data_IF_880559910220
#
_entry.id   IF_880559910220
#
_cell.length_a   1.000
_cell.length_b   1.000
_cell.length_c   1.000
_cell.angle_alpha   90.00
_cell.angle_beta   90.00
_cell.angle_gamma   90.00
#
_symmetry.space_group_name_H-M   'P 1'
#
loop_
_entity.id
_entity.type
_entity.pdbx_description
1 polymer ?
#
# COMPACT_ATOMS: atom_id res chain seq x y z
N UNK A 1 14.65 -4.07 -29.45
CA UNK A 1 13.82 -3.75 -28.52
C UNK A 1 13.98 -3.18 -27.12
N UNK A 2 13.75 -2.45 -26.71
CA UNK A 2 13.55 -2.24 -25.17
C UNK A 2 12.99 -3.68 -24.18
N UNK A 3 13.79 -3.57 -22.71
CA UNK A 3 13.16 -4.50 -22.36
C UNK A 3 12.27 -3.81 -21.34
N UNK A 4 11.27 -4.35 -20.48
CA UNK A 4 10.64 -4.11 -19.05
C UNK A 4 11.68 -2.90 -18.50
N UNK A 5 12.42 -3.64 -18.09
CA UNK A 5 13.82 -3.21 -17.13
C UNK A 5 14.98 -2.06 -17.64
N UNK A 6 14.56 -2.01 -19.19
CA UNK A 6 15.32 -1.04 -19.54
C UNK A 6 14.69 0.23 -19.52
N UNK A 7 13.21 -0.23 -19.47
CA UNK A 7 12.06 1.21 -19.83
C UNK A 7 12.05 1.84 -18.15
N UNK A 8 11.50 0.75 -16.95
CA UNK A 8 11.80 0.96 -15.82
C UNK A 8 13.10 1.82 -14.87
N UNK A 9 13.80 1.49 -15.94
CA UNK A 9 15.41 2.18 -15.34
C UNK A 9 15.58 3.77 -15.61
N UNK A 10 15.02 3.87 -16.76
CA UNK A 10 14.74 4.92 -17.55
C UNK A 10 13.80 6.18 -16.83
N UNK A 11 12.66 5.13 -16.35
CA UNK A 11 11.57 6.27 -16.28
C UNK A 11 11.41 6.34 -15.16
N UNK A 12 11.94 5.41 -13.96
CA UNK A 12 11.74 5.91 -12.06
C UNK A 12 12.09 7.17 -12.04
N UNK A 13 13.68 7.36 -12.12
CA UNK A 13 13.60 9.06 -12.28
C UNK A 13 13.20 10.43 -12.84
N UNK A 14 12.30 10.09 -13.95
CA UNK A 14 11.57 10.67 -14.93
C UNK A 14 9.92 10.72 -13.79
N UNK A 15 9.93 10.32 -13.23
CA UNK A 15 8.09 9.99 -12.49
C UNK A 15 8.51 10.41 -11.03
N UNK A 16 9.73 10.16 -10.46
CA UNK A 16 9.93 10.39 -8.88
C UNK A 16 11.19 11.58 -8.88
N UNK A 17 11.99 11.86 -9.98
CA UNK A 17 12.86 12.85 -9.72
C UNK A 17 14.28 12.36 -8.46
N UNK A 18 14.28 10.98 -7.89
CA UNK A 18 15.21 10.15 -7.43
C UNK A 18 15.79 8.78 -8.33
N UNK A 19 17.07 9.43 -8.56
CA UNK A 19 18.05 8.31 -9.08
C UNK A 19 17.68 6.87 -8.38
N UNK A 20 17.81 5.88 -9.56
CA UNK A 20 17.82 4.55 -9.13
C UNK A 20 18.72 3.87 -7.78
N UNK A 21 19.75 4.51 -8.05
CA UNK A 21 21.08 4.21 -7.07
C UNK A 21 20.66 4.33 -5.56
N UNK A 22 19.82 5.64 -5.74
CA UNK A 22 19.62 6.15 -4.44
C UNK A 22 17.82 6.12 -3.92
N UNK A 23 17.37 5.10 -4.40
CA UNK A 23 16.53 4.23 -3.55
C UNK A 23 16.60 3.34 -2.83
N UNK A 24 16.51 3.17 -1.73
CA UNK A 24 16.22 2.00 -0.79
C UNK A 24 15.87 0.54 -1.15
N UNK A 25 16.35 -0.21 -0.77
CA UNK A 25 16.59 -1.59 -1.04
C UNK A 25 14.87 -2.19 -0.45
N UNK A 26 14.06 -1.41 0.59
CA UNK A 26 12.75 -1.30 1.00
C UNK A 26 11.97 -0.13 0.45
N UNK A 27 10.59 -0.53 0.52
CA UNK A 27 9.76 0.65 0.00
C UNK A 27 8.70 0.64 0.85
N UNK A 28 8.50 1.97 0.96
CA UNK A 28 7.08 2.38 1.76
C UNK A 28 6.07 3.10 0.30
N UNK A 29 4.55 2.23 -0.26
CA UNK A 29 4.66 3.13 -0.93
C UNK A 29 3.09 3.72 -0.44
N UNK A 30 2.95 4.86 -0.18
CA UNK A 30 1.85 5.84 0.23
C UNK A 30 0.93 6.51 -1.19
N UNK A 31 -0.36 6.46 -0.79
CA UNK A 31 -1.42 7.91 -1.78
C UNK A 31 -1.27 8.55 -0.95
N UNK A 32 -0.86 9.63 -0.11
CA UNK A 32 -0.89 10.57 0.91
C UNK A 32 0.43 11.43 0.72
N UNK A 33 0.00 12.26 0.26
CA UNK A 33 1.58 13.42 0.84
C UNK A 33 1.85 13.61 1.96
N UNK A 34 0.87 13.95 2.74
CA UNK A 34 1.37 13.99 4.08
C UNK A 34 2.62 12.86 4.83
N UNK A 35 2.32 11.86 4.38
CA UNK A 35 3.17 10.72 4.48
C UNK A 35 4.79 10.48 4.38
N UNK A 36 4.99 11.64 3.13
CA UNK A 36 5.77 12.00 2.64
C UNK A 36 6.61 13.02 3.56
N UNK A 37 5.62 13.74 3.85
CA UNK A 37 6.28 15.12 4.97
C UNK A 37 7.11 14.67 6.15
N UNK A 38 5.97 14.07 6.81
CA UNK A 38 6.05 13.18 7.76
C UNK A 38 7.41 12.38 8.15
N UNK A 39 7.98 11.54 6.98
CA UNK A 39 9.08 10.91 6.81
C UNK A 39 10.05 12.11 6.69
N UNK A 40 9.99 12.93 5.80
CA UNK A 40 11.00 14.07 5.70
C UNK A 40 11.69 14.45 6.94
N UNK A 41 10.38 15.03 7.40
CA UNK A 41 10.68 16.10 8.59
C UNK A 41 11.30 15.16 9.82
N UNK A 42 10.74 13.53 9.98
CA UNK A 42 11.30 12.38 10.89
C UNK A 42 12.65 12.81 10.70
N UNK A 43 13.07 12.63 9.46
CA UNK A 43 14.85 12.08 9.20
C UNK A 43 15.62 13.46 8.74
N UNK A 44 15.27 14.21 8.90
CA UNK A 44 15.78 15.53 8.20
C UNK A 44 16.27 15.54 6.18
N UNK A 45 15.69 14.95 5.84
CA UNK A 45 15.76 14.42 4.36
C UNK A 45 15.04 15.28 3.57
N UNK A 46 15.60 15.07 2.39
CA UNK A 46 14.62 15.83 1.38
C UNK A 46 13.48 15.32 1.03
N UNK A 47 12.67 15.97 0.65
CA UNK A 47 11.94 15.30 -0.56
C UNK A 47 11.97 15.93 -2.33
N UNK A 48 12.06 14.81 -2.97
CA UNK A 48 12.34 14.92 -4.19
C UNK A 48 11.04 14.32 -5.24
N UNK A 49 11.21 14.83 -6.33
CA UNK A 49 9.73 14.66 -7.03
C UNK A 49 8.71 16.19 -6.92
N UNK A 50 8.94 16.94 -6.71
CA UNK A 50 7.74 17.75 -5.97
C UNK A 50 7.14 18.58 -7.13
N UNK A 51 8.24 18.54 -8.02
CA UNK A 51 7.74 18.96 -9.76
C UNK A 51 7.07 17.71 -10.62
N UNK A 52 7.13 16.40 -10.30
CA UNK A 52 6.80 15.34 -10.65
C UNK A 52 5.41 14.77 -10.10
N UNK A 53 5.15 13.64 -10.98
CA UNK A 53 3.58 12.86 -10.50
C UNK A 53 3.82 12.34 -9.39
N UNK A 54 5.48 11.62 -9.32
CA UNK A 54 5.43 10.91 -7.77
C UNK A 54 6.61 12.01 -6.89
N UNK A 55 6.46 11.83 -5.49
CA UNK A 55 7.06 12.17 -4.55
C UNK A 55 7.94 11.45 -3.78
N UNK A 56 8.91 11.33 -3.32
CA UNK A 56 9.53 10.39 -2.81
C UNK A 56 10.97 11.21 -1.55
N UNK A 57 11.01 10.56 -0.68
CA UNK A 57 12.11 10.52 0.76
C UNK A 57 12.70 9.86 1.09
N UNK A 58 14.23 9.40 1.01
CA UNK A 58 14.86 8.43 1.16
C UNK A 58 15.66 8.85 2.53
N UNK A 59 15.62 7.81 3.61
CA UNK A 59 16.58 8.02 4.80
C UNK A 59 17.58 6.03 4.85
N UNK A 60 18.49 5.70 4.70
CA UNK A 60 19.29 4.88 4.68
C UNK A 60 19.04 4.26 3.93
N UNK A 61 18.71 2.79 4.08
CA UNK A 61 17.98 1.42 3.39
C UNK A 61 16.17 1.76 2.90
N UNK A 62 15.80 3.13 3.29
CA UNK A 62 14.30 2.88 3.22
C UNK A 62 13.83 4.34 2.39
N UNK A 63 12.49 3.77 1.10
CA UNK A 63 12.62 5.30 0.25
C UNK A 63 11.04 5.11 0.43
N UNK A 64 10.34 6.27 1.01
CA UNK A 64 9.15 6.69 0.78
C UNK A 64 8.75 7.20 -0.49
N UNK A 65 7.43 6.73 -1.22
CA UNK A 65 7.02 7.12 -2.34
C UNK A 65 5.17 7.64 -2.22
N UNK A 66 5.16 8.65 -2.84
CA UNK A 66 3.67 8.58 -2.87
C UNK A 66 3.57 9.27 -4.30
N UNK A 67 2.96 8.15 -4.39
CA UNK A 67 2.22 7.37 -6.15
C UNK A 67 1.35 8.02 -6.95
N UNK A 68 0.27 8.75 -5.58
CA UNK A 68 -1.09 9.22 -6.39
C UNK A 68 -2.25 8.09 -5.88
N UNK A 69 -2.84 8.29 -6.42
CA UNK A 69 -4.43 7.36 -5.99
C UNK A 69 -4.43 6.31 -7.29
N UNK A 70 -4.77 5.67 -7.17
CA UNK A 70 -5.87 4.09 -8.18
C UNK A 70 -4.87 2.87 -8.91
N UNK A 71 -5.43 1.97 -8.83
CA UNK A 71 -4.93 0.81 -9.24
C UNK A 71 -3.79 1.35 -10.73
N UNK A 72 -4.05 2.11 -11.49
CA UNK A 72 -3.34 2.34 -12.54
C UNK A 72 -1.61 3.09 -11.88
N UNK A 73 -1.62 3.83 -11.21
CA UNK A 73 -0.82 4.44 -10.31
C UNK A 73 -0.09 3.83 -9.24
N UNK A 74 -0.52 2.42 -9.15
CA UNK A 74 -0.39 1.36 -8.23
C UNK A 74 0.76 0.76 -9.21
N UNK A 75 -0.03 -0.02 -10.29
CA UNK A 75 0.31 -0.54 -11.36
C UNK A 75 2.00 0.25 -11.89
N UNK A 76 2.27 1.08 -12.33
CA UNK A 76 2.84 2.02 -12.80
C UNK A 76 4.14 2.12 -11.91
N UNK A 77 4.24 2.37 -10.45
CA UNK A 77 4.72 2.32 -9.68
C UNK A 77 5.73 1.08 -9.24
N UNK A 78 4.79 0.23 -8.92
CA UNK A 78 5.23 -1.36 -8.73
C UNK A 78 6.24 -1.79 -10.00
N UNK A 79 5.70 -1.09 -10.97
CA UNK A 79 6.80 -1.70 -12.64
C UNK A 79 7.95 -0.98 -13.02
N UNK A 80 7.77 0.40 -12.38
CA UNK A 80 8.92 1.27 -12.28
C UNK A 80 9.79 0.58 -11.39
N UNK A 81 9.54 0.10 -9.78
CA UNK A 81 10.94 -0.67 -8.87
C UNK A 81 10.96 -1.83 -9.50
N UNK A 82 10.89 -2.21 -10.42
CA UNK A 82 11.57 -3.48 -11.43
C UNK A 82 13.51 -2.67 -11.31
N UNK A 83 13.52 -1.80 -11.01
CA UNK A 83 15.06 -0.82 -11.89
C UNK A 83 15.61 -0.99 -10.41
N UNK A 84 14.90 -1.40 -9.36
CA UNK A 84 15.76 -1.23 -8.16
C UNK A 84 15.52 -2.43 -7.60
N UNK A 85 14.80 -3.37 -7.88
CA UNK A 85 14.57 -4.80 -7.39
C UNK A 85 14.32 -4.79 -6.11
N UNK A 86 13.42 -3.58 -4.96
CA UNK A 86 13.47 -3.91 -3.67
C UNK A 86 13.04 -5.60 -2.75
N UNK A 87 14.09 -5.57 -1.51
CA UNK A 87 13.78 -6.45 -1.08
C UNK A 87 12.21 -6.38 -0.38
N UNK A 88 11.66 -5.68 -0.19
CA UNK A 88 10.33 -5.54 0.29
C UNK A 88 9.10 -4.35 -0.38
N UNK A 89 8.25 -4.07 0.08
CA UNK A 89 7.28 -3.42 -0.52
C UNK A 89 6.37 -3.37 0.62
N UNK A 90 5.62 -2.66 1.32
CA UNK A 90 4.81 -2.18 2.07
C UNK A 90 3.92 -0.47 1.54
N UNK A 91 2.92 -1.14 1.27
CA UNK A 91 1.89 0.22 1.04
C UNK A 91 1.30 0.34 1.95
N UNK A 92 1.21 1.61 2.24
CA UNK A 92 0.04 1.82 4.02
C UNK A 92 -0.44 3.20 2.91
N UNK A 93 -2.30 2.24 3.38
CA UNK A 93 -2.98 3.12 2.57
C UNK A 93 -4.22 3.32 3.27
N UNK A 94 -5.51 4.28 3.06
CA UNK A 94 -6.40 3.99 3.84
C UNK A 94 -7.56 3.59 3.07
N UNK A 95 -8.30 2.86 3.97
CA UNK A 95 -9.67 2.13 3.32
C UNK A 95 -11.04 2.39 4.17
N UNK A 96 -11.97 2.33 3.87
CA UNK A 96 -13.28 2.01 4.06
C UNK A 96 -13.38 0.62 4.91
N UNK A 97 -14.09 1.03 6.41
CA UNK A 97 -14.49 -0.51 6.49
C UNK A 97 -15.96 -1.30 6.43
N UNK A 98 -15.93 -2.32 6.29
CA UNK A 98 -16.95 -2.67 5.59
C UNK A 98 -17.62 -3.69 6.84
N UNK A 99 -17.31 -3.71 7.69
CA UNK A 99 -18.05 -4.71 9.01
C UNK A 99 -18.73 -3.62 9.89
N UNK A 100 -19.81 -3.81 10.78
CA UNK A 100 -19.97 -3.31 11.84
C UNK A 100 -19.47 -3.37 12.90
N UNK A 101 -18.38 -3.81 13.01
CA UNK A 101 -17.62 -3.89 14.29
C UNK A 101 -15.99 -3.11 14.05
N UNK A 102 -16.17 -3.15 12.30
CA UNK A 102 -14.98 -1.89 12.38
C UNK A 102 -15.36 -0.57 12.84
N UNK A 103 -13.92 0.21 13.37
CA UNK A 103 -13.75 1.34 13.65
C UNK A 103 -12.87 2.47 12.87
N UNK A 104 -12.97 3.47 12.87
CA UNK A 104 -12.12 4.47 12.97
C UNK A 104 -10.72 4.61 13.32
N UNK A 105 -9.50 4.41 12.35
CA UNK A 105 -8.34 4.27 13.25
C UNK A 105 -7.91 2.95 13.59
N UNK A 106 -8.91 1.47 13.41
CA UNK A 106 -8.53 0.44 12.79
C UNK A 106 -7.57 0.00 11.89
N UNK A 107 -6.60 -0.82 12.02
CA UNK A 107 -5.50 -1.59 11.29
C UNK A 107 -6.55 -2.72 10.49
N UNK A 108 -6.34 -2.77 9.35
CA UNK A 108 -6.29 -3.74 8.35
C UNK A 108 -5.11 -4.41 7.83
N UNK A 109 -4.52 -5.60 7.84
CA UNK A 109 -3.70 -6.29 7.61
C UNK A 109 -4.44 -7.26 6.30
N UNK A 110 -4.33 -7.14 5.26
CA UNK A 110 -5.22 -7.75 4.26
C UNK A 110 -4.57 -8.81 4.12
N UNK A 111 -4.55 -9.98 3.77
CA UNK A 111 -4.92 -11.38 3.94
C UNK A 111 -4.63 -11.84 1.82
N UNK A 112 -5.58 -11.55 1.38
CA UNK A 112 -5.96 -11.22 0.52
C UNK A 112 -6.74 -9.83 -0.27
N UNK A 113 -6.64 -9.97 -1.58
CA UNK A 113 -7.70 -8.82 -2.43
C UNK A 113 -8.10 -9.54 -3.31
N UNK A 114 -10.05 -8.88 -3.11
CA UNK A 114 -10.96 -9.13 -4.52
C UNK A 114 -10.00 -8.10 -5.41
N UNK A 115 -9.80 -8.68 -7.01
CA UNK A 115 -9.78 -7.81 -7.78
C UNK A 115 -10.52 -7.17 -8.79
N UNK A 116 -11.53 -5.96 -8.29
CA UNK A 116 -12.49 -5.38 -9.02
C UNK A 116 -12.17 -4.21 -9.39
N UNK A 117 -11.11 -3.76 -9.49
CA UNK A 117 -10.04 -2.67 -10.07
C UNK A 117 -9.90 -2.89 -11.82
N UNK A 118 -9.79 -3.97 -11.99
CA UNK A 118 -9.48 -4.15 -13.65
C UNK A 118 -8.06 -4.11 -14.00
N UNK A 119 -7.24 -3.07 -13.30
CA UNK A 119 -5.78 -3.20 -13.99
C UNK A 119 -4.84 -4.19 -13.81
N UNK A 120 -5.06 -4.85 -12.74
CA UNK A 120 -4.47 -5.83 -12.53
C UNK A 120 -4.65 -7.41 -13.13
N UNK A 121 -5.82 -7.31 -14.06
CA UNK A 121 -6.57 -8.07 -15.49
C UNK A 121 -5.58 -8.16 -16.62
N UNK A 122 -4.60 -7.28 -16.53
CA UNK A 122 -3.51 -7.00 -17.54
C UNK A 122 -2.05 -7.71 -17.20
N UNK A 123 -1.98 -7.98 -15.63
CA UNK A 123 -1.04 -8.61 -15.36
C UNK A 123 -0.90 -10.20 -14.93
N UNK A 124 -2.50 -10.74 -14.31
CA UNK A 124 -2.64 -11.99 -14.64
C UNK A 124 -4.16 -12.37 -14.88
N UNK A 125 -4.51 -13.59 -15.55
CA UNK A 125 -6.00 -13.93 -15.27
C UNK A 125 -6.57 -13.57 -14.14
N UNK A 126 -8.14 -13.46 -13.71
CA UNK A 126 -8.41 -13.26 -12.72
C UNK A 126 -8.56 -14.21 -11.83
N UNK A 127 -8.12 -15.56 -12.20
CA UNK A 127 -8.35 -16.87 -11.00
C UNK A 127 -6.94 -16.50 -10.27
N UNK A 128 -5.86 -15.93 -10.88
CA UNK A 128 -4.83 -15.53 -9.86
C UNK A 128 -5.17 -14.76 -8.90
N UNK A 129 -4.89 -15.66 -7.39
CA UNK A 129 -5.33 -14.45 -6.03
C UNK A 129 -4.36 -13.32 -6.06
N UNK A 130 -5.09 -12.15 -5.82
CA UNK A 130 -4.10 -11.10 -5.11
C UNK A 130 -3.52 -11.46 -3.75
N UNK A 131 -2.10 -11.85 -3.51
CA UNK A 131 -1.91 -12.05 -1.81
C UNK A 131 -0.78 -11.30 -1.98
N UNK A 132 -0.05 -11.17 -0.33
CA UNK A 132 0.85 -10.22 0.17
C UNK A 132 1.96 -11.82 0.15
N UNK A 133 2.69 -11.26 0.65
CA UNK A 133 4.58 -11.90 1.03
C UNK A 133 3.90 -12.26 2.52
N UNK A 134 3.81 -13.51 3.13
CA UNK A 134 3.51 -13.77 4.09
C UNK A 134 4.15 -13.36 5.19
N UNK A 135 6.01 -13.87 5.07
CA UNK A 135 6.61 -12.95 6.20
C UNK A 135 6.94 -11.86 5.83
N UNK A 136 6.46 -11.06 5.12
CA UNK A 136 6.72 -9.73 5.36
C UNK A 136 5.18 -9.24 6.10
N UNK A 137 3.97 -9.66 6.02
CA UNK A 137 2.91 -8.98 6.90
C UNK A 137 3.24 -10.04 8.27
N UNK A 138 3.94 -11.45 8.41
CA UNK A 138 4.28 -11.48 9.94
C UNK A 138 5.10 -10.13 10.87
N UNK A 139 6.17 -9.96 9.95
CA UNK A 139 6.84 -8.97 10.65
C UNK A 139 5.52 -7.21 10.80
N UNK A 140 4.63 -7.27 9.74
CA UNK A 140 4.25 -5.91 10.39
C UNK A 140 3.05 -6.45 11.00
N UNK A 141 2.62 -7.49 11.36
CA UNK A 141 1.66 -8.27 12.64
C UNK A 141 2.61 -7.82 13.73
N UNK A 142 3.97 -7.88 13.97
CA UNK A 142 4.48 -8.48 15.34
C UNK A 142 4.58 -6.73 15.62
N UNK A 143 5.18 -5.53 14.51
CA UNK A 143 5.03 -4.34 14.84
C UNK A 143 3.84 -3.73 15.11
N UNK A 144 2.67 -4.12 14.60
CA UNK A 144 1.51 -3.72 15.12
C UNK A 144 1.06 -3.78 16.77
N UNK A 145 1.51 -4.90 16.88
CA UNK A 145 1.39 -5.82 18.54
C UNK A 145 1.92 -4.73 19.49
N UNK A 146 3.15 -4.99 18.76
CA UNK A 146 4.63 -4.34 19.63
C UNK A 146 4.82 -2.46 20.30
N UNK A 147 3.21 -2.01 18.78
CA UNK A 147 3.36 -0.85 19.35
C UNK A 147 1.87 -0.57 20.18
N UNK A 148 1.47 -1.77 20.54
CA UNK A 148 -0.02 -2.38 21.41
C UNK A 148 -1.00 -1.82 20.85
N UNK A 149 -0.91 -2.12 19.72
CA UNK A 149 -2.21 -1.88 18.70
C UNK A 149 -3.07 -2.82 18.35
N UNK A 150 -4.12 -3.25 18.31
CA UNK A 150 -4.60 -4.60 17.68
C UNK A 150 -5.15 -4.03 16.08
N UNK A 151 -5.54 -5.53 15.26
CA UNK A 151 -4.81 -5.47 13.63
C UNK A 151 -6.27 -6.61 13.36
N UNK A 152 -7.04 -6.09 12.43
CA UNK A 152 -7.75 -7.11 11.81
C UNK A 152 -7.64 -7.94 10.54
N UNK A 153 -7.92 -9.19 10.13
CA UNK A 153 -7.47 -9.68 9.09
C UNK A 153 -8.57 -9.96 8.24
N UNK A 154 -8.69 -10.20 6.95
CA UNK A 154 -9.65 -10.40 5.78
C UNK A 154 -9.09 -10.21 4.48
N UNK A 155 -10.26 -10.25 3.58
CA UNK A 155 -10.12 -10.07 2.23
C UNK A 155 -10.88 -8.30 2.13
N UNK A 156 -10.08 -8.00 1.26
CA UNK A 156 -9.93 -6.46 1.14
C UNK A 156 -10.58 -6.21 -0.34
N UNK A 157 -11.84 -5.47 -0.80
CA UNK A 157 -12.40 -5.19 -2.13
C UNK A 157 -11.14 -4.30 -2.88
N UNK A 158 -11.16 -4.71 -3.78
CA UNK A 158 -10.23 -3.21 -4.55
C UNK A 158 -10.87 -2.74 -5.99
N UNK A 159 -11.60 -1.61 -5.60
CA UNK A 159 -12.20 -1.00 -6.09
C UNK A 159 -11.66 0.33 -7.16
N UNK A 160 -11.85 0.37 -8.68
CA UNK A 160 -12.10 1.14 -9.76
C UNK A 160 -12.79 2.51 -9.20
N UNK A 161 -13.57 2.34 -8.83
CA UNK A 161 -14.71 3.40 -8.48
C UNK A 161 -14.45 4.28 -7.17
N UNK A 162 -14.40 5.19 -7.25
CA UNK A 162 -14.15 5.54 -5.97
C UNK A 162 -15.12 6.57 -5.40
N UNK A 163 -16.54 7.20 -5.95
CA UNK A 163 -17.62 7.30 -5.86
C UNK A 163 -18.65 6.18 -5.71
N UNK A 164 -19.32 5.47 -4.96
CA UNK A 164 -19.90 3.78 -4.69
C UNK A 164 -20.86 3.75 -3.91
N UNK A 165 -20.48 4.50 -2.57
CA UNK A 165 -21.25 4.89 -1.43
C UNK A 165 -22.93 4.50 -1.48
N UNK A 166 -23.23 5.28 -2.58
CA UNK A 166 -24.77 5.20 -3.15
C UNK A 166 -25.48 4.71 -3.65
N UNK A 167 -24.78 3.26 -4.29
CA UNK A 167 -24.98 2.00 -5.31
C UNK A 167 -25.32 0.68 -4.17
N UNK A 168 -26.51 0.92 -3.67
CA UNK A 168 -27.07 0.05 -2.96
C UNK A 168 -26.67 -1.78 -3.50
N UNK A 169 -26.80 -1.67 -4.59
CA UNK A 169 -26.52 -3.11 -5.02
C UNK A 169 -25.09 -3.23 -5.41
N UNK A 170 -24.09 -2.61 -5.33
CA UNK A 170 -22.76 -2.81 -4.81
C UNK A 170 -22.63 -3.31 -3.55
N UNK A 171 -23.18 -2.20 -2.56
CA UNK A 171 -23.16 -1.91 -1.31
C UNK A 171 -23.60 -3.92 -0.63
N UNK A 172 -24.41 -4.74 -1.18
CA UNK A 172 -25.00 -5.65 -1.05
C UNK A 172 -24.07 -6.35 -1.69
N UNK A 173 -23.40 -6.31 -2.73
CA UNK A 173 -22.52 -7.28 -3.54
C UNK A 173 -21.22 -7.42 -2.15
N UNK A 174 -20.84 -6.12 -1.71
CA UNK A 174 -19.61 -6.02 -0.78
C UNK A 174 -20.22 -6.73 0.24
N UNK A 175 -21.27 -6.97 1.14
CA UNK A 175 -21.78 -7.80 1.88
C UNK A 175 -21.40 -9.13 1.96
N UNK A 176 -21.83 -9.34 0.90
CA UNK A 176 -22.13 -11.31 0.17
C UNK A 176 -20.91 -11.57 0.33
N UNK A 177 -20.19 -10.92 -0.57
CA UNK A 177 -18.23 -11.23 -0.24
C UNK A 177 -17.64 -11.02 0.74
N UNK A 178 -18.61 -10.63 2.24
CA UNK A 178 -17.71 -10.64 3.31
C UNK A 178 -16.53 -9.74 3.28
N UNK A 179 -16.04 -8.99 2.67
CA UNK A 179 -14.84 -8.69 2.70
C UNK A 179 -14.82 -7.09 3.96
N UNK A 180 -13.75 -7.09 4.56
CA UNK A 180 -13.66 -6.58 5.63
C UNK A 180 -12.88 -5.18 5.11
N UNK A 181 -12.68 -4.93 4.59
CA UNK A 181 -12.49 -3.11 3.74
C UNK A 181 -12.53 -3.38 2.39
N UNK A 182 -12.69 -2.44 2.04
CA UNK A 182 -12.71 -1.27 0.28
C UNK A 182 -11.72 -0.92 0.44
N UNK A 183 -10.73 -0.26 -0.95
CA UNK A 183 -9.93 0.44 -0.99
C UNK A 183 -9.73 0.07 -2.95
N UNK A 184 -8.71 1.38 -3.24
CA UNK A 184 -8.12 1.58 -4.96
C UNK A 184 -6.82 0.58 -5.45
N UNK A 185 -6.40 0.22 -4.57
CA UNK A 185 -5.07 -0.25 -4.70
C UNK A 185 -4.39 -1.64 -4.17
N UNK A 186 -4.62 -2.15 -3.84
CA UNK A 186 -4.40 -3.27 -2.39
C UNK A 186 -3.80 -4.55 -3.53
N UNK A 187 -5.28 -4.59 -4.22
CA UNK A 187 -4.91 -6.17 -5.33
C UNK A 187 -3.91 -5.35 -6.71
N UNK A 188 -3.82 -4.40 -6.62
CA UNK A 188 -3.19 -4.77 -7.97
C UNK A 188 -1.92 -4.43 -7.37
N UNK A 189 -1.01 -3.52 -6.40
CA UNK A 189 -0.03 -4.00 -5.38
C UNK A 189 0.88 -5.24 -5.39
N UNK A 190 -0.38 -5.96 -4.71
CA UNK A 190 -0.10 -7.50 -4.48
C UNK A 190 0.01 -8.00 -6.17
N UNK A 191 -0.58 -8.36 -7.02
CA UNK A 191 -0.40 -8.74 -8.37
C UNK A 191 0.82 -8.44 -9.31
N UNK A 192 0.94 -6.98 -9.26
CA UNK A 192 1.93 -6.56 -10.22
C UNK A 192 3.19 -6.47 -9.07
N UNK A 193 3.25 -6.43 -7.88
CA UNK A 193 4.42 -7.51 -7.21
C UNK A 193 4.73 -8.72 -7.56
N UNK A 194 3.46 -9.57 -7.51
CA UNK A 194 3.74 -11.16 -7.89
C UNK A 194 4.05 -11.41 -9.15
N UNK A 195 3.64 -10.56 -10.41
CA UNK A 195 4.49 -10.19 -11.75
C UNK A 195 5.79 -10.06 -11.66
N UNK A 196 5.87 -9.25 -10.46
CA UNK A 196 7.63 -8.46 -10.59
C UNK A 196 8.55 -9.22 -10.00
N UNK A 197 8.02 -10.41 -9.29
CA UNK A 197 8.87 -10.69 -8.11
C UNK A 197 9.40 -10.15 -7.07
N UNK A 198 8.38 -9.25 -6.94
CA UNK A 198 8.88 -7.88 -6.14
C UNK A 198 8.31 -8.33 -4.46
N UNK A 199 8.52 -9.03 -3.06
CA UNK A 199 8.23 -9.04 -1.96
C UNK A 199 7.18 -7.87 -1.50
N UNK A 200 6.01 -8.15 -1.22
CA UNK A 200 5.00 -6.95 -1.08
C UNK A 200 4.00 -7.17 0.14
N UNK A 201 3.52 -6.15 1.00
CA UNK A 201 2.42 -6.19 1.58
C UNK A 201 1.50 -5.28 1.86
N UNK A 202 0.83 -5.22 2.76
CA UNK A 202 -0.35 -3.56 3.29
C UNK A 202 -0.41 -3.94 4.64
N UNK A 203 -0.31 -3.10 4.87
CA UNK A 203 -1.10 -2.15 6.47
C UNK A 203 -2.02 -0.87 5.76
N UNK A 204 -3.35 -1.26 6.12
CA UNK A 204 -4.39 -0.45 5.76
C UNK A 204 -5.08 0.11 7.09
N UNK A 205 -5.26 1.94 7.47
CA UNK A 205 -5.98 2.99 8.41
C UNK A 205 -7.18 2.92 8.13
N UNK A 206 -8.13 2.55 8.64
CA UNK A 206 -9.70 2.65 8.23
C UNK A 206 -10.15 4.07 8.77
N UNK A 207 -10.05 4.67 7.35
CA UNK A 207 -10.65 6.08 7.95
C UNK A 207 -12.14 6.43 7.74
N UNK A 208 -12.88 5.73 7.37
CA UNK A 208 -14.08 6.00 7.45
C UNK A 208 -15.28 4.21 7.25
N UNK A 209 -16.37 4.18 7.77
CA UNK A 209 -17.18 2.93 7.66
C UNK A 209 -18.52 3.07 7.17
N UNK A 210 -18.63 2.89 5.94
CA UNK A 210 -19.71 3.60 4.68
C UNK A 210 -20.94 2.27 5.10
N UNK A 211 -20.77 1.78 5.81
CA UNK A 211 -21.82 0.48 5.83
C UNK A 211 -22.65 0.63 7.01
N UNK A 212 -22.44 2.32 7.85
CA UNK A 212 -23.38 2.49 8.80
C UNK A 212 -23.88 3.62 7.80
N UNK A 213 -24.95 3.83 9.37
CA UNK A 213 -25.70 5.65 8.66
C UNK A 213 -24.79 6.13 9.39
N UNK A 214 -24.44 7.65 8.29
CA UNK A 214 -23.41 8.58 8.58
C UNK A 214 -21.83 8.22 8.80
N UNK A 215 -21.47 7.10 8.16
CA UNK A 215 -20.40 6.53 7.89
C UNK A 215 -19.55 6.58 7.06
N UNK A 216 -20.07 7.46 5.72
CA UNK A 216 -19.71 8.16 4.71
C UNK A 216 -18.61 9.34 5.17
N UNK A 217 -17.24 9.02 4.88
CA UNK A 217 -16.53 9.93 4.86
C UNK A 217 -16.63 11.48 4.21
N UNK A 218 -16.04 12.12 5.10
CA UNK A 218 -16.31 13.54 5.23
C UNK A 218 -15.05 14.28 5.14
N UNK A 219 -14.93 15.71 5.11
CA UNK A 219 -13.27 16.23 4.76
C UNK A 219 -13.05 16.41 6.42
N UNK A 220 -14.07 16.70 7.62
CA UNK A 220 -13.79 16.58 8.76
C UNK A 220 -13.17 15.53 9.61
N UNK A 221 -13.80 14.26 8.70
CA UNK A 221 -13.66 13.10 9.24
C UNK A 221 -12.28 12.41 8.77
N UNK A 222 -11.77 12.81 7.74
CA UNK A 222 -10.52 12.37 7.08
C UNK A 222 -9.52 13.24 7.65
N UNK A 223 -9.43 14.58 7.83
CA UNK A 223 -8.65 15.78 8.71
C UNK A 223 -8.42 14.66 10.35
N UNK A 224 -9.48 14.33 10.51
CA UNK A 224 -9.52 14.01 12.43
C UNK A 224 -8.78 12.47 11.86
N UNK A 225 -8.77 11.37 11.59
CA UNK A 225 -8.13 10.12 11.40
C UNK A 225 -6.47 11.24 10.76
N UNK A 226 -6.37 11.98 9.65
CA UNK A 226 -5.11 12.02 9.74
C UNK A 226 -4.42 12.49 10.63
N UNK A 227 -4.60 13.53 11.75
CA UNK A 227 -4.12 13.89 12.70
C UNK A 227 -3.76 12.78 13.81
N UNK A 228 -5.51 12.16 14.22
CA UNK A 228 -5.05 10.91 15.20
C UNK A 228 -4.34 10.04 14.96
N UNK A 229 -3.99 9.38 13.85
CA UNK A 229 -3.55 7.77 13.45
C UNK A 229 -2.63 7.73 12.42
N UNK A 230 -2.39 9.23 11.39
CA UNK A 230 -1.29 8.72 10.17
C UNK A 230 0.08 8.84 10.77
N UNK A 231 0.61 9.23 11.78
CA UNK A 231 1.64 9.01 12.26
C UNK A 231 2.11 7.49 12.97
N UNK A 232 1.37 7.19 13.80
CA UNK A 232 1.37 6.10 14.34
C UNK A 232 1.40 5.10 12.95
N UNK A 233 0.32 5.13 11.77
CA UNK A 233 0.60 3.92 11.02
C UNK A 233 1.67 4.16 10.48
N UNK A 234 2.39 5.77 10.08
CA UNK A 234 3.54 5.30 9.53
C UNK A 234 4.34 4.95 10.29
N UNK A 235 4.77 5.07 11.65
CA UNK A 235 6.00 4.45 12.45
C UNK A 235 5.82 3.18 12.64
N UNK A 236 4.67 2.57 12.55
CA UNK A 236 4.67 0.90 12.19
C UNK A 236 5.29 0.54 11.40
N UNK A 237 4.59 1.49 9.80
CA UNK A 237 5.84 0.90 8.50
C UNK A 237 6.78 1.12 8.49
N UNK A 238 7.26 1.95 9.16
CA UNK A 238 8.86 2.35 9.08
C UNK A 238 9.46 1.14 9.75
N UNK A 239 9.17 0.98 11.37
CA UNK A 239 9.97 -0.03 11.89
C UNK A 239 9.49 -1.53 11.35
N UNK A 240 8.52 -1.89 11.18
CA UNK A 240 8.59 -3.06 10.44
C UNK A 240 9.68 -3.06 9.18
N UNK A 241 9.47 -2.25 8.28
CA UNK A 241 10.38 -2.48 7.13
C UNK A 241 11.93 -2.14 7.62
N UNK A 242 12.39 -1.47 8.66
CA UNK A 242 13.83 -1.18 9.30
C UNK A 242 14.30 -2.67 9.90
N UNK A 243 13.46 -3.37 10.65
CA UNK A 243 13.18 -4.65 11.52
C UNK A 243 13.94 -5.96 10.28
N UNK A 244 12.81 -5.75 9.15
CA UNK A 244 13.45 -6.79 8.37
C UNK A 244 15.05 -6.30 7.59
N UNK A 245 15.33 -4.92 7.36
CA UNK A 245 16.41 -4.85 6.92
C UNK A 245 17.66 -5.14 7.94
N UNK A 246 17.32 -5.14 9.24
CA UNK A 246 18.28 -5.22 9.99
C UNK A 246 18.69 -6.40 10.44
N UNK A 247 17.63 -7.72 10.71
CA UNK A 247 17.77 -9.49 10.79
C UNK A 247 18.21 -9.17 9.53
N UNK A 248 18.16 -9.05 8.23
CA UNK A 248 18.83 -9.63 7.13
C UNK A 248 18.14 -10.64 5.97
N UNK A 249 16.66 -10.89 6.38
CA UNK A 249 16.10 -11.84 6.80
C UNK A 249 15.58 -11.67 4.68
N UNK A 250 15.10 -12.81 4.03
CA UNK A 250 14.74 -12.95 2.97
C UNK A 250 13.51 -12.91 2.82
N UNK A 251 12.25 -11.67 2.57
CA UNK A 251 11.05 -11.94 2.89
C UNK A 251 10.21 -13.12 1.65
N UNK A 252 11.06 -13.33 0.51
CA UNK A 252 10.88 -14.18 -0.68
C UNK A 252 11.36 -15.58 -0.30
N UNK A 253 9.68 -16.53 0.15
CA UNK A 253 10.04 -17.95 0.92
C UNK A 253 9.86 -18.45 -0.37
N UNK A 254 9.57 -18.31 -1.37
CA UNK A 254 9.10 -19.39 -2.77
C UNK A 254 10.37 -19.40 -3.63
N UNK A 255 10.93 -20.51 -3.21
CA UNK A 255 12.01 -20.66 -4.52
C UNK A 255 11.35 -22.14 -5.48
N UNK A 256 11.11 -21.74 -6.80
CA UNK A 256 11.28 -22.25 -7.85
C UNK A 256 12.16 -22.82 -7.87
N UNK A 257 13.17 -23.77 -7.96
CA UNK A 257 14.13 -24.07 -8.60
C UNK A 257 13.82 -24.89 -9.83
#
# INVERSE_FOLDING_TARGET
MQTKLDIATNWLPRYTGTEVAAFGDYVLLTNFRGYVEAFAKRFGVEIKGLDKPMQTATHENLTIVNYGIGSPNAALIMDLLLARMPKGVLFLGKCGGLKETTEIGHFILPIAAIRGDGTSNDYFPPEVPALPSFKLHKFVSDKVLEHEQEYRTGVVYTTNRRVWEWDEVFRDRLKQLSCMAIDMETATVFIVGHKNDIPRGALLLVSDVPVVPEGVKTEESDKRVTQEFADLHLTIGIDAMREIGSKGEHIKHLRYD
#
